data_IF_429463557511
#
_entry.id   IF_429463557511
#
_cell.length_a   1.000
_cell.length_b   1.000
_cell.length_c   1.000
_cell.angle_alpha   90.00
_cell.angle_beta   90.00
_cell.angle_gamma   90.00
#
_symmetry.space_group_name_H-M   'P 1'
#
loop_
_entity.id
_entity.type
_entity.pdbx_description
1 polymer ?
#
# COMPACT_ATOMS: atom_id res chain seq x y z
N UNK A 1 12.25 -0.58 -14.26
CA UNK A 1 11.61 -0.15 -13.10
C UNK A 1 11.67 0.72 -12.23
N UNK A 2 10.43 1.23 -12.20
CA UNK A 2 10.61 2.77 -10.52
C UNK A 2 10.95 2.15 -9.06
N UNK A 3 11.73 2.96 -8.88
CA UNK A 3 12.09 2.02 -7.18
C UNK A 3 11.48 1.36 -6.07
N UNK A 4 11.32 0.66 -5.52
CA UNK A 4 10.42 0.45 -4.72
C UNK A 4 10.07 1.11 -3.00
N UNK A 5 8.84 2.13 -2.78
CA UNK A 5 8.93 3.18 -2.38
C UNK A 5 7.57 2.88 -1.45
N UNK A 6 7.79 3.46 0.16
CA UNK A 6 6.59 3.33 1.44
C UNK A 6 6.59 4.91 0.82
N UNK A 7 5.40 5.59 0.62
CA UNK A 7 4.89 6.76 0.36
C UNK A 7 3.73 7.68 1.31
N UNK A 8 3.54 8.54 1.73
CA UNK A 8 2.94 8.64 3.03
C UNK A 8 1.51 9.98 2.20
N UNK A 9 0.68 10.17 2.18
CA UNK A 9 -0.23 11.29 1.77
C UNK A 9 0.07 12.59 2.84
N UNK A 10 0.42 13.17 1.87
CA UNK A 10 0.53 14.85 2.43
C UNK A 10 -0.09 15.81 2.63
N UNK A 11 -1.50 15.25 1.41
CA UNK A 11 -2.58 15.86 1.56
C UNK A 11 -3.46 15.52 0.23
N UNK A 12 -4.81 15.56 0.06
CA UNK A 12 -5.52 15.75 -1.14
C UNK A 12 -6.36 16.65 -1.14
N UNK A 13 -7.08 17.26 -2.45
CA UNK A 13 -7.92 18.21 -2.39
C UNK A 13 -8.82 17.54 -3.58
N UNK A 14 -10.49 17.83 -3.45
CA UNK A 14 -11.09 17.62 -4.61
C UNK A 14 -11.64 19.02 -5.10
N UNK A 15 -11.13 19.32 -6.25
CA UNK A 15 -10.81 20.74 -6.86
C UNK A 15 -12.43 21.61 -6.92
N UNK A 16 -12.77 22.54 -6.96
CA UNK A 16 -11.67 23.62 -6.57
C UNK A 16 -11.62 23.79 -4.66
N UNK A 17 -11.43 22.69 -3.94
CA UNK A 17 -11.81 22.64 -2.57
C UNK A 17 -10.39 22.92 -2.19
N UNK A 18 -10.25 23.10 -0.79
CA UNK A 18 -8.77 23.37 -0.38
C UNK A 18 -8.22 22.03 0.05
N UNK A 19 -6.72 22.19 -0.20
CA UNK A 19 -6.08 20.97 0.35
C UNK A 19 -6.53 20.60 2.09
N UNK A 20 -6.32 19.28 2.22
CA UNK A 20 -6.70 18.80 3.34
C UNK A 20 -5.98 17.66 3.77
N UNK A 21 -5.89 16.76 4.86
CA UNK A 21 -4.88 15.61 5.39
C UNK A 21 -5.78 14.95 6.86
N UNK A 22 -7.11 14.45 6.21
CA UNK A 22 -8.03 13.90 7.78
C UNK A 22 -7.37 12.17 8.19
N UNK A 23 -6.34 11.76 7.08
CA UNK A 23 -6.17 10.41 7.18
C UNK A 23 -4.43 10.50 7.57
N UNK A 24 -4.10 9.60 8.19
CA UNK A 24 -2.95 8.58 7.59
C UNK A 24 -2.84 7.88 7.15
N UNK A 25 -2.20 8.22 5.82
CA UNK A 25 -2.26 7.51 4.21
C UNK A 25 -1.55 7.10 3.88
N UNK A 26 -0.89 5.61 3.95
CA UNK A 26 0.04 5.39 3.36
C UNK A 26 -0.28 4.10 2.17
N UNK A 27 1.14 4.24 1.70
CA UNK A 27 0.90 3.01 0.02
C UNK A 27 2.41 2.98 0.04
N UNK A 28 2.42 1.18 -0.21
CA UNK A 28 4.00 0.44 -1.08
C UNK A 28 3.79 0.85 -1.65
N UNK A 29 4.48 0.51 -2.89
CA UNK A 29 5.03 0.31 -4.21
C UNK A 29 6.22 -0.81 -4.71
N UNK A 30 5.66 -1.52 -5.03
CA UNK A 30 6.70 -2.44 -5.57
C UNK A 30 6.93 -3.36 -7.10
N UNK A 31 7.24 -3.18 -7.88
CA UNK A 31 7.51 -3.78 -9.16
C UNK A 31 6.06 -3.69 -9.94
N UNK A 32 5.66 -2.50 -9.81
CA UNK A 32 4.47 -2.92 -10.48
C UNK A 32 3.10 -3.06 -9.34
N UNK A 33 2.74 -3.46 -8.47
CA UNK A 33 2.10 -3.92 -7.09
C UNK A 33 2.06 -2.75 -6.30
N UNK A 34 0.57 -2.87 -5.84
CA UNK A 34 0.84 -1.76 -4.42
C UNK A 34 -0.33 -1.95 -3.38
N UNK A 35 -0.02 -1.66 -1.96
CA UNK A 35 -0.88 -1.98 -0.76
C UNK A 35 -1.01 -0.14 -0.64
N UNK A 36 -2.33 0.76 -0.36
CA UNK A 36 -2.72 1.42 -0.30
C UNK A 36 -3.70 1.08 1.01
N UNK A 37 -3.56 1.85 2.56
CA UNK A 37 -3.97 1.92 3.36
C UNK A 37 -4.08 3.73 4.20
N UNK A 38 -5.76 3.43 4.75
CA UNK A 38 -6.10 4.91 4.63
C UNK A 38 -6.89 5.05 6.29
N UNK A 39 -6.36 5.51 6.87
CA UNK A 39 -6.70 5.79 8.38
C UNK A 39 -7.40 6.90 8.50
N UNK A 40 -8.14 7.17 9.09
CA UNK A 40 -8.76 8.25 9.59
C UNK A 40 -8.18 8.65 10.82
N UNK A 41 -7.57 10.12 11.08
CA UNK A 41 -6.86 10.54 12.53
C UNK A 41 -7.74 10.58 13.63
N UNK A 42 -9.11 10.91 13.47
CA UNK A 42 -9.47 11.53 14.50
C UNK A 42 -10.07 10.39 15.27
N UNK A 43 -10.69 9.14 14.66
CA UNK A 43 -11.62 7.97 15.07
C UNK A 43 -10.60 6.60 14.88
N UNK A 44 -9.04 6.59 14.57
CA UNK A 44 -8.43 5.50 13.79
C UNK A 44 -9.25 4.57 13.18
N UNK A 45 -10.45 4.34 12.36
CA UNK A 45 -11.31 4.12 11.54
C UNK A 45 -10.76 3.57 10.11
N UNK A 46 -10.40 2.82 9.59
CA UNK A 46 -10.02 2.68 7.98
C UNK A 46 -11.02 3.76 7.44
N UNK A 47 -10.58 4.52 6.68
CA UNK A 47 -11.39 5.28 5.41
C UNK A 47 -11.86 4.61 4.24
N UNK A 48 -10.71 4.19 3.75
CA UNK A 48 -10.37 3.40 2.52
C UNK A 48 -8.90 2.40 2.26
N UNK A 49 -9.22 1.24 2.06
CA UNK A 49 -7.97 0.64 1.61
C UNK A 49 -7.86 -0.13 0.52
N UNK A 50 -6.56 -0.60 -0.98
CA UNK A 50 -7.04 -1.37 -1.71
C UNK A 50 -5.51 -1.44 -1.45
N UNK A 51 -5.29 -2.71 -2.68
CA UNK A 51 -3.89 -3.60 -3.22
C UNK A 51 -4.45 -4.19 -4.54
N UNK A 52 -3.59 -4.35 -5.18
CA UNK A 52 -3.45 -4.86 -6.42
C UNK A 52 -2.39 -4.49 -7.64
N UNK A 53 -2.33 -5.02 -8.76
CA UNK A 53 -1.48 -4.48 -9.37
C UNK A 53 -1.86 -3.18 -10.39
N UNK A 54 -0.42 -2.12 -11.05
CA UNK A 54 -0.97 -1.25 -11.81
C UNK A 54 -0.85 -1.50 -13.08
N UNK A 55 -2.31 -1.23 -13.73
CA UNK A 55 -2.12 -1.86 -15.27
C UNK A 55 -2.17 -0.59 -15.76
N UNK A 56 -0.59 -0.57 -16.77
CA UNK A 56 -0.97 0.82 -17.66
C UNK A 56 -1.85 0.55 -18.72
N UNK A 57 -2.63 1.09 -19.10
CA UNK A 57 -3.65 1.34 -20.05
C UNK A 57 -2.88 1.94 -21.33
N UNK A 58 -2.18 0.92 -21.88
CA UNK A 58 -1.91 0.96 -23.46
C UNK A 58 -2.89 1.03 -24.24
N UNK A 59 -3.25 1.76 -24.97
CA UNK A 59 -4.49 2.85 -25.61
C UNK A 59 -5.45 1.56 -25.94
N UNK A 60 -6.39 0.74 -25.04
CA UNK A 60 -7.50 0.11 -25.36
C UNK A 60 -8.87 0.97 -24.57
N UNK A 61 -9.65 1.59 -25.56
CA UNK A 61 -10.76 2.10 -25.17
C UNK A 61 -12.17 1.31 -24.79
N UNK A 62 -11.98 0.27 -24.47
CA UNK A 62 -12.95 -0.37 -23.46
C UNK A 62 -13.28 -1.28 -22.06
N UNK A 63 -11.91 -0.02 -21.38
CA UNK A 63 -12.14 -0.54 -20.07
C UNK A 63 -12.96 0.71 -19.75
N UNK A 64 -14.26 0.47 -18.80
CA UNK A 64 -15.16 1.52 -18.27
C UNK A 64 -14.52 2.03 -16.75
N UNK A 65 -13.82 3.15 -16.97
CA UNK A 65 -13.87 4.49 -16.09
C UNK A 65 -11.94 4.58 -16.20
N UNK A 66 -11.22 4.55 -16.85
CA UNK A 66 -9.27 4.48 -16.47
C UNK A 66 -10.07 5.54 -15.08
N UNK A 67 -8.95 4.98 -14.08
CA UNK A 67 -8.30 5.94 -12.69
C UNK A 67 -6.98 6.55 -14.02
N UNK A 68 -7.33 7.46 -14.40
CA UNK A 68 -5.93 8.73 -15.03
C UNK A 68 -5.45 9.60 -14.41
N UNK A 69 -4.85 8.82 -13.15
CA UNK A 69 -3.30 9.25 -12.22
C UNK A 69 -2.53 9.93 -12.85
N UNK A 70 -2.07 10.91 -13.16
CA UNK A 70 -1.27 11.61 -13.72
C UNK A 70 -0.03 11.78 -12.66
N UNK A 71 1.36 12.04 -12.71
CA UNK A 71 2.18 12.34 -11.71
C UNK A 71 2.97 13.36 -12.41
N UNK A 72 3.57 14.46 -11.36
CA UNK A 72 4.40 15.35 -11.22
C UNK A 72 4.93 15.46 -10.19
N UNK A 73 6.47 15.71 -10.31
CA UNK A 73 7.51 15.72 -8.78
C UNK A 73 7.50 17.22 -8.65
N UNK A 74 7.08 17.69 -7.43
CA UNK A 74 7.07 18.68 -7.14
C UNK A 74 8.17 19.40 -6.45
N UNK A 75 8.73 20.68 -6.85
CA UNK A 75 10.49 21.23 -6.30
C UNK A 75 10.86 20.88 -5.18
N UNK A 76 9.59 20.40 -4.10
CA UNK A 76 10.05 19.94 -2.85
C UNK A 76 11.03 18.54 -2.82
N UNK A 77 10.76 17.79 -3.83
CA UNK A 77 10.78 16.48 -4.49
C UNK A 77 9.79 15.26 -3.77
N UNK A 78 8.35 15.73 -3.22
CA UNK A 78 7.20 15.30 -3.14
C UNK A 78 6.41 14.88 -4.68
N UNK A 79 5.67 14.03 -4.78
CA UNK A 79 5.15 13.86 -5.75
C UNK A 79 3.52 14.41 -6.10
N UNK A 80 3.21 14.99 -6.89
CA UNK A 80 1.74 15.32 -7.49
C UNK A 80 0.98 14.48 -8.20
N UNK A 81 -0.08 13.68 -7.57
CA UNK A 81 -0.90 12.67 -8.47
C UNK A 81 -2.16 13.65 -8.63
N UNK A 82 -2.45 13.90 -9.64
CA UNK A 82 -3.82 14.18 -10.50
C UNK A 82 -4.45 13.62 -11.35
N UNK A 83 -6.24 13.58 -10.88
CA UNK A 83 -6.80 12.28 -11.50
C UNK A 83 -8.48 12.98 -11.20
N UNK A 84 -9.08 11.96 -11.77
CA UNK A 84 -10.54 12.64 -11.72
C UNK A 84 -11.33 10.80 -11.27
N UNK A 85 -12.05 11.09 -10.07
CA UNK A 85 -13.03 9.48 -10.01
C UNK A 85 -13.56 10.26 -8.62
N UNK A 86 -15.18 9.09 -8.43
CA UNK A 86 -15.94 9.68 -8.12
C UNK A 86 -16.12 10.11 -6.53
N UNK A 87 -16.36 11.18 -6.62
CA UNK A 87 -16.07 11.83 -5.06
C UNK A 87 -16.98 11.72 -4.12
N UNK A 88 -16.67 10.91 -2.50
CA UNK A 88 -17.94 10.27 -2.23
C UNK A 88 -18.91 11.34 -1.16
N UNK A 89 -18.33 12.70 -0.94
CA UNK A 89 -19.45 13.90 -0.68
C UNK A 89 -19.90 14.58 -1.53
N UNK A 90 -19.48 14.84 -2.22
CA UNK A 90 -20.30 15.30 -3.78
C UNK A 90 -21.09 14.29 -4.31
N UNK A 91 -21.35 13.19 -3.01
CA UNK A 91 -22.89 11.84 -4.08
C UNK A 91 -22.45 11.28 -5.12
N UNK A 92 -20.92 10.80 -5.09
CA UNK A 92 -20.66 10.03 -6.32
C UNK A 92 -19.92 10.71 -7.68
N UNK A 93 -20.33 12.12 -7.94
CA UNK A 93 -19.61 13.07 -8.66
C UNK A 93 -18.51 12.88 -9.16
N UNK A 94 -18.16 12.38 -10.58
CA UNK A 94 -17.03 12.52 -11.37
C UNK A 94 -16.08 13.99 -10.90
N UNK A 95 -14.89 14.20 -10.30
CA UNK A 95 -14.60 15.09 -9.68
C UNK A 95 -13.17 15.10 -9.59
N UNK A 96 -12.18 16.00 -10.35
CA UNK A 96 -11.13 15.92 -10.33
C UNK A 96 -10.29 16.53 -8.86
N UNK A 97 -9.43 15.69 -8.80
CA UNK A 97 -8.44 15.82 -7.67
C UNK A 97 -7.04 15.57 -7.77
N UNK A 98 -6.42 16.38 -6.27
CA UNK A 98 -4.69 16.16 -6.24
C UNK A 98 -4.21 15.73 -5.03
N UNK A 99 -3.73 14.61 -5.04
CA UNK A 99 -2.97 13.91 -3.80
C UNK A 99 -1.87 14.35 -3.95
N UNK A 100 -1.35 15.18 -2.81
CA UNK A 100 0.16 15.18 -2.68
C UNK A 100 0.96 14.02 -2.00
N UNK A 101 1.99 13.30 -2.74
CA UNK A 101 3.00 12.13 -1.88
C UNK A 101 3.99 12.42 -1.40
N UNK A 102 4.50 11.69 -0.20
CA UNK A 102 5.60 11.84 0.08
C UNK A 102 6.59 10.59 0.34
N UNK A 103 7.82 10.48 -0.52
CA UNK A 103 8.45 9.41 -0.53
C UNK A 103 9.36 9.09 1.33
N UNK A 104 8.96 8.46 2.15
CA UNK A 104 8.80 8.33 3.65
C UNK A 104 10.43 6.79 3.29
N UNK A 105 10.21 6.57 2.17
CA UNK A 105 11.31 4.94 2.22
C UNK A 105 12.46 5.46 3.29
N UNK A 106 12.43 4.63 4.72
CA UNK A 106 13.83 4.54 5.03
C UNK A 106 13.98 2.97 5.10
N UNK A 107 15.40 2.19 4.44
CA UNK A 107 15.83 1.35 4.55
C UNK A 107 16.94 1.93 5.32
N UNK A 108 16.93 0.23 5.98
CA UNK A 108 18.35 -0.11 7.08
C UNK A 108 19.61 -0.36 6.05
N UNK A 109 19.67 -0.91 4.77
CA UNK A 109 20.12 -1.25 4.16
C UNK A 109 20.38 -1.40 2.94
N UNK A 110 21.26 -0.70 1.88
CA UNK A 110 20.76 -0.57 0.14
C UNK A 110 19.99 -1.71 -0.34
N UNK A 111 20.42 -2.57 -0.13
CA UNK A 111 19.77 -4.23 -0.73
C UNK A 111 18.93 -4.38 0.42
N UNK A 112 18.00 -3.75 1.68
CA UNK A 112 16.52 -4.50 1.96
C UNK A 112 16.03 -4.79 0.83
N UNK A 113 15.11 -6.05 1.21
CA UNK A 113 14.60 -6.66 0.06
C UNK A 113 12.62 -5.80 0.43
N UNK A 114 12.32 -5.29 -1.01
CA UNK A 114 10.92 -4.61 -0.75
C UNK A 114 10.12 -5.73 -1.37
N UNK A 115 8.81 -6.03 -1.14
CA UNK A 115 8.14 -7.18 -1.59
C UNK A 115 6.48 -6.43 -1.29
N UNK A 116 5.43 -7.50 -2.40
CA UNK A 116 4.58 -7.48 -2.40
C UNK A 116 4.10 -9.10 -2.33
N UNK A 117 2.99 -9.72 -1.26
CA UNK A 117 2.62 -11.21 -1.75
C UNK A 117 1.30 -10.86 -1.57
N UNK A 118 0.35 -11.76 -2.41
CA UNK A 118 -1.00 -12.32 -2.38
C UNK A 118 -1.10 -13.25 -1.52
N UNK A 119 -1.86 -13.63 -0.66
CA UNK A 119 -1.95 -15.38 -0.27
C UNK A 119 -2.91 -15.95 -1.95
N UNK A 120 -2.78 -17.01 -1.47
CA UNK A 120 -3.44 -18.06 -2.64
C UNK A 120 -4.40 -17.96 -2.97
N UNK A 121 -5.59 -17.83 -2.13
CA UNK A 121 -7.20 -17.52 -1.90
C UNK A 121 -7.22 -16.11 -2.53
N UNK A 122 -6.20 -15.27 -2.79
CA UNK A 122 -6.52 -13.77 -3.51
C UNK A 122 -6.92 -12.97 -2.26
N UNK A 123 -7.43 -12.67 -0.71
CA UNK A 123 -8.09 -12.11 -0.07
C UNK A 123 -7.14 -11.38 0.62
N UNK A 124 -5.71 -11.87 0.79
CA UNK A 124 -4.72 -11.19 1.41
C UNK A 124 -3.70 -10.24 0.87
N UNK A 125 -3.06 -9.26 1.04
CA UNK A 125 -2.33 -8.56 0.52
C UNK A 125 -1.43 -8.73 1.64
N UNK A 126 -0.21 -9.10 1.76
CA UNK A 126 1.05 -8.56 2.43
C UNK A 126 2.04 -7.77 2.04
N UNK A 127 2.87 -6.75 2.39
CA UNK A 127 4.04 -5.94 2.07
C UNK A 127 4.90 -5.33 2.89
N UNK A 128 6.23 -5.43 2.39
CA UNK A 128 7.15 -4.36 3.40
C UNK A 128 7.92 -3.64 2.33
N UNK A 129 8.11 -2.48 2.45
CA UNK A 129 9.41 -1.56 2.15
C UNK A 129 9.80 -0.93 3.18
N UNK A 130 11.40 -0.87 3.21
CA UNK A 130 12.20 -0.10 3.85
C UNK A 130 11.89 -0.59 5.44
N UNK A 131 11.04 0.53 6.27
CA UNK A 131 10.89 0.47 7.97
C UNK A 131 9.47 -0.07 8.05
N UNK A 132 8.61 -0.32 6.59
CA UNK A 132 7.11 -0.39 6.92
C UNK A 132 6.43 -1.47 6.22
N UNK A 133 5.47 -1.95 7.05
CA UNK A 133 5.04 -3.38 6.79
C UNK A 133 3.29 -3.09 6.91
N UNK A 134 2.60 -3.23 5.91
CA UNK A 134 1.41 -3.12 5.95
C UNK A 134 0.55 -4.71 5.64
N UNK A 135 -0.31 -5.18 6.01
CA UNK A 135 -1.13 -6.47 5.95
C UNK A 135 -2.48 -5.99 5.64
N UNK A 136 -2.86 -6.47 4.67
CA UNK A 136 -4.80 -5.78 4.13
C UNK A 136 -5.44 -7.54 3.94
N UNK A 137 -6.74 -7.40 4.32
CA UNK A 137 -7.50 -8.79 3.98
C UNK A 137 -8.88 -8.38 3.58
N UNK A 138 -9.11 -8.65 2.52
CA UNK A 138 -10.75 -8.61 2.45
C UNK A 138 -11.42 -9.54 2.59
N UNK A 139 -12.25 -10.38 3.68
CA UNK A 139 -12.74 -11.61 3.27
C UNK A 139 -13.80 -11.81 1.97
N UNK A 140 -14.26 -13.22 2.20
CA UNK A 140 -15.24 -13.31 1.61
C UNK A 140 -17.12 -12.60 1.77
N UNK A 141 -17.19 -12.21 2.93
CA UNK A 141 -18.08 -11.59 3.67
C UNK A 141 -18.31 -10.12 3.79
N UNK A 142 -16.96 -9.97 2.88
CA UNK A 142 -16.82 -8.44 2.42
C UNK A 142 -16.58 -7.76 4.19
N UNK A 143 -16.28 -8.50 5.13
CA UNK A 143 -15.72 -7.87 6.15
C UNK A 143 -13.89 -7.52 6.15
N UNK A 144 -13.29 -6.47 6.44
CA UNK A 144 -12.07 -6.01 6.10
C UNK A 144 -11.34 -5.80 7.68
N UNK A 145 -9.85 -6.43 7.17
CA UNK A 145 -8.92 -6.38 8.15
C UNK A 145 -7.75 -5.75 8.04
N UNK A 146 -6.81 -5.25 8.58
CA UNK A 146 -5.90 -4.26 8.40
C UNK A 146 -4.70 -4.23 9.77
N UNK A 147 -3.50 -4.15 9.27
CA UNK A 147 -2.14 -3.91 10.30
C UNK A 147 -1.37 -3.64 9.38
N UNK A 148 -0.98 -2.17 10.22
CA UNK A 148 0.27 -1.67 10.12
C UNK A 148 1.23 -1.83 11.17
N UNK A 149 3.01 -2.84 10.82
CA UNK A 149 3.96 -2.26 11.83
C UNK A 149 4.55 -1.75 11.03
N UNK A 150 5.79 -0.82 11.59
CA UNK A 150 6.59 -0.05 11.56
C UNK A 150 8.05 -0.65 12.51
N UNK A 151 8.89 -0.16 11.50
CA UNK A 151 10.05 -0.47 12.32
C UNK A 151 10.85 0.29 13.62
N UNK A 152 10.79 0.21 14.83
CA UNK A 152 11.10 1.29 16.03
C UNK A 152 12.79 0.91 15.57
N UNK A 153 12.91 2.37 15.51
CA UNK A 153 14.23 2.95 15.33
C UNK A 153 15.43 2.72 16.74
N UNK A 154 14.36 2.62 17.92
CA UNK A 154 15.27 2.52 19.54
C UNK A 154 15.66 1.04 19.34
N UNK A 155 14.76 0.38 19.34
CA UNK A 155 15.19 -0.76 19.53
C UNK A 155 14.64 -2.17 18.37
N UNK A 156 14.72 -1.82 17.01
CA UNK A 156 15.42 -2.30 16.27
C UNK A 156 14.33 -3.70 16.00
N UNK A 157 12.49 -3.09 16.66
CA UNK A 157 11.62 -4.45 16.98
C UNK A 157 10.43 -3.81 15.72
N UNK A 158 9.72 -5.07 14.90
CA UNK A 158 8.34 -3.94 14.33
C UNK A 158 7.29 -3.90 15.75
N UNK A 159 6.94 -3.09 15.37
CA UNK A 159 5.60 -2.43 16.67
C UNK A 159 4.48 -2.27 15.40
N UNK A 160 3.07 -2.83 16.49
CA UNK A 160 1.70 -2.14 15.71
C UNK A 160 1.66 -0.73 16.05
N UNK A 161 1.34 -0.50 14.74
CA UNK A 161 1.23 1.31 14.86
C UNK A 161 -0.30 1.26 14.49
N UNK A 162 -1.12 0.51 13.96
CA UNK A 162 -2.31 0.43 13.52
C UNK A 162 -3.16 -0.71 13.14
N UNK A 163 -3.92 -1.59 14.05
CA UNK A 163 -4.81 -2.28 13.78
C UNK A 163 -6.43 -2.14 13.78
N UNK A 164 -6.83 -3.04 12.81
CA UNK A 164 -8.58 -3.13 12.73
C UNK A 164 -8.81 -4.62 12.20
N UNK A 165 -10.15 -4.96 12.98
CA UNK A 165 -11.10 -6.00 12.67
C UNK A 165 -10.22 -7.70 12.57
N UNK A 166 -10.20 -8.57 12.48
CA UNK A 166 -9.40 -9.47 12.67
C UNK A 166 -8.30 -9.77 12.32
N UNK A 167 -7.46 -9.38 13.16
CA UNK A 167 -6.08 -9.14 12.93
C UNK A 167 -5.36 -10.75 13.22
N UNK A 168 -5.96 -11.59 14.16
CA UNK A 168 -5.38 -12.57 14.29
C UNK A 168 -4.91 -13.86 12.75
N UNK A 169 -5.91 -13.28 11.77
CA UNK A 169 -5.88 -13.73 10.25
C UNK A 169 -4.90 -13.09 9.34
N UNK A 170 -4.02 -12.10 9.97
CA UNK A 170 -2.85 -11.41 9.05
C UNK A 170 -1.82 -11.80 9.74
N UNK A 171 -0.54 -12.07 9.46
CA UNK A 171 0.70 -11.99 9.94
C UNK A 171 0.93 -11.09 10.29
N UNK A 172 2.53 -11.56 11.30
CA UNK A 172 3.19 -10.02 11.59
C UNK A 172 4.27 -10.47 10.84
N UNK A 173 4.78 -8.84 11.02
CA UNK A 173 6.41 -8.49 9.89
C UNK A 173 6.94 -9.36 10.32
N UNK A 174 7.33 -10.01 11.43
CA UNK A 174 7.99 -10.75 12.01
C UNK A 174 8.38 -11.75 11.56
N UNK A 175 7.04 -12.56 11.37
CA UNK A 175 6.72 -13.69 10.66
C UNK A 175 6.97 -14.11 9.08
N UNK A 176 6.47 -13.27 8.30
CA UNK A 176 6.86 -12.89 7.04
C UNK A 176 8.40 -12.60 6.24
N UNK A 177 9.07 -12.21 7.05
CA UNK A 177 10.42 -11.56 6.98
C UNK A 177 11.08 -12.72 7.08
N UNK A 178 10.81 -13.72 8.03
CA UNK A 178 11.80 -14.55 8.27
C UNK A 178 11.63 -15.77 7.74
N UNK A 179 10.66 -15.94 6.93
CA UNK A 179 10.55 -16.99 5.88
C UNK A 179 10.99 -16.31 4.28
N UNK A 180 10.77 -15.33 4.09
CA UNK A 180 11.50 -14.47 3.06
C UNK A 180 13.39 -14.36 2.69
N UNK A 181 13.92 -14.30 4.30
CA UNK A 181 14.96 -14.43 4.50
C UNK A 181 15.79 -15.54 4.56
N UNK A 182 14.43 -16.92 4.63
CA UNK A 182 14.78 -18.01 4.42
C UNK A 182 15.28 -19.07 2.71
N UNK A 183 14.30 -17.84 2.23
CA UNK A 183 14.30 -18.68 0.51
C UNK A 183 14.98 -18.01 -0.29
N UNK A 184 15.80 -18.79 -1.02
CA UNK A 184 16.25 -18.47 -2.57
C UNK A 184 15.74 -17.43 -3.26
N UNK A 185 15.57 -16.17 -3.84
CA UNK A 185 15.14 -14.94 -4.72
C UNK A 185 13.94 -15.74 -5.33
N UNK A 186 12.70 -15.83 -5.09
CA UNK A 186 11.28 -16.42 -6.11
C UNK A 186 10.39 -15.40 -6.70
N UNK A 187 10.91 -15.22 -7.81
CA UNK A 187 9.49 -13.97 -8.62
C UNK A 187 8.60 -15.11 -9.03
N UNK A 188 7.69 -14.37 -8.90
CA UNK A 188 6.10 -15.48 -9.42
C UNK A 188 6.29 -17.09 -8.02
N UNK A 189 7.30 -17.27 -7.13
CA UNK A 189 7.37 -18.46 -6.23
C UNK A 189 6.09 -18.20 -5.09
N UNK A 190 5.84 -19.28 -4.18
CA UNK A 190 5.08 -19.49 -2.94
C UNK A 190 5.45 -19.73 -2.01
N UNK A 191 5.26 -19.08 -1.10
CA UNK A 191 6.34 -19.25 0.29
C UNK A 191 5.01 -19.13 1.11
N UNK A 192 5.02 -19.80 2.68
CA UNK A 192 3.86 -20.14 3.22
C UNK A 192 4.38 -19.26 4.66
N UNK A 193 3.64 -18.00 5.00
CA UNK A 193 3.99 -17.61 6.06
C UNK A 193 2.77 -17.82 7.17
N UNK A 194 3.40 -17.93 8.31
CA UNK A 194 2.75 -18.70 9.31
C UNK A 194 1.53 -20.12 8.51
N UNK A 195 0.23 -19.98 8.44
CA UNK A 195 -0.24 -21.42 7.88
C UNK A 195 -0.95 -20.42 6.46
N UNK A 196 -0.46 -19.68 5.91
CA UNK A 196 -1.34 -19.11 4.46
C UNK A 196 -0.20 -19.27 3.30
N UNK A 197 -0.50 -20.11 2.37
CA UNK A 197 0.60 -19.91 1.59
C UNK A 197 -0.13 -18.41 0.73
N UNK A 198 1.01 -18.01 0.27
CA UNK A 198 1.02 -16.52 -0.06
C UNK A 198 1.90 -16.77 -1.66
N UNK A 199 1.68 -15.91 -2.50
CA UNK A 199 2.52 -15.87 -3.79
C UNK A 199 3.25 -14.74 -4.16
N UNK A 200 3.92 -14.80 -4.92
CA UNK A 200 4.82 -13.34 -4.64
C UNK A 200 4.41 -12.99 -5.67
N UNK A 201 3.99 -11.26 -5.76
CA UNK A 201 3.59 -10.87 -6.57
C UNK A 201 4.82 -9.16 -7.33
N UNK A 202 5.55 -9.21 -6.10
CA UNK A 202 6.04 -8.01 -6.62
C UNK A 202 7.66 -8.30 -5.58
N UNK A 203 9.12 -8.33 -6.03
CA UNK A 203 10.39 -8.56 -5.28
C UNK A 203 11.09 -7.54 -5.89
N UNK A 204 11.58 -6.56 -4.98
CA UNK A 204 12.60 -5.52 -5.59
C UNK A 204 14.17 -5.84 -4.53
N UNK A 205 15.75 -6.37 -4.94
CA UNK A 205 16.46 -6.03 -4.27
C UNK A 205 17.11 -4.77 -4.69
N UNK A 206 17.02 -3.46 -3.24
CA UNK A 206 17.42 -2.45 -4.52
C UNK A 206 16.87 -2.11 -5.54
#
# INVERSE_FOLDING_TARGET
>A
MPPSQAVQRISIRWLPEPAYEDTDTIALNVGGYFIDLRVVKETGSIQWSRAGERILLEENPYLTVPDEAHFEKLPNGDDLEIGSTPCPHKGGALTEYEEVWRDITSRKQPEDPSWILQSADGTTFIGRVGTIYLAIRKSETGNFSARREDLSSSNQTWEVTFESGKVELLPRASSALKQIGATEKVENGTLQVDDINYIVKAFSNA
#
